data_IF_592992567117
#
_entry.id   IF_592992567117
#
_cell.length_a   1.000
_cell.length_b   1.000
_cell.length_c   1.000
_cell.angle_alpha   90.00
_cell.angle_beta   90.00
_cell.angle_gamma   90.00
#
_symmetry.space_group_name_H-M   'P 1'
#
loop_
_entity.id
_entity.type
_entity.pdbx_description
1 polymer ?
#
# COMPACT_ATOMS: atom_id res chain seq x y z
N UNK A 1 17.89 1.21 -2.02
CA UNK A 1 16.11 2.05 -1.69
C UNK A 1 14.98 2.08 -2.82
N UNK A 2 14.03 1.87 -3.01
CA UNK A 2 13.27 1.80 -3.80
C UNK A 2 12.13 2.55 -3.58
N UNK A 3 11.67 3.70 -4.84
CA UNK A 3 10.65 4.79 -4.49
C UNK A 3 9.88 4.70 -6.07
N UNK A 4 8.47 4.57 -6.02
CA UNK A 4 7.64 4.60 -7.10
C UNK A 4 6.93 5.87 -7.22
N UNK A 5 6.72 6.52 -7.75
CA UNK A 5 5.56 7.44 -7.81
C UNK A 5 4.60 7.61 -8.95
N UNK A 6 3.34 7.48 -8.76
CA UNK A 6 2.29 7.15 -10.04
C UNK A 6 1.04 8.35 -9.93
N UNK A 7 0.44 8.64 -10.84
CA UNK A 7 -0.54 8.88 -11.29
C UNK A 7 -1.77 8.26 -10.35
N UNK A 8 -2.89 8.91 -9.83
CA UNK A 8 -3.79 7.27 -9.63
C UNK A 8 -4.62 7.20 -10.53
N UNK A 9 -5.10 6.18 -11.47
CA UNK A 9 -5.74 6.29 -12.36
C UNK A 9 -5.54 5.01 -12.22
N UNK A 10 -6.65 3.98 -13.28
CA UNK A 10 -6.75 2.47 -12.88
C UNK A 10 -5.72 1.41 -13.12
N UNK A 11 -4.64 2.06 -14.29
CA UNK A 11 -3.75 0.97 -14.83
C UNK A 11 -2.14 1.13 -13.54
N UNK A 12 -2.43 2.28 -12.54
CA UNK A 12 -1.08 2.55 -12.13
C UNK A 12 -0.95 1.62 -10.87
N UNK A 13 -2.23 1.14 -10.18
CA UNK A 13 -2.11 -0.23 -9.47
C UNK A 13 -0.88 -1.15 -9.62
N UNK A 14 -1.23 -1.49 -11.00
CA UNK A 14 -0.24 -2.96 -11.48
C UNK A 14 0.88 -2.46 -11.19
N UNK A 15 1.41 -1.23 -11.24
CA UNK A 15 2.95 -0.73 -11.12
C UNK A 15 3.15 -0.75 -9.68
N UNK A 16 2.46 -0.28 -8.70
CA UNK A 16 2.73 -0.66 -7.34
C UNK A 16 2.77 -1.80 -6.90
N UNK A 17 1.95 -2.95 -7.09
CA UNK A 17 2.13 -4.02 -6.98
C UNK A 17 3.44 -4.47 -7.40
N UNK A 18 3.79 -4.36 -8.53
CA UNK A 18 4.82 -5.01 -9.11
C UNK A 18 6.05 -4.51 -8.49
N UNK A 19 5.99 -3.46 -8.24
CA UNK A 19 7.01 -3.01 -7.19
C UNK A 19 7.07 -3.45 -5.77
N UNK A 20 5.85 -4.26 -5.20
CA UNK A 20 5.75 -4.91 -3.94
C UNK A 20 6.15 -6.07 -4.27
N UNK A 21 6.26 -6.38 -5.35
CA UNK A 21 6.16 -7.97 -5.42
C UNK A 21 7.96 -7.79 -5.40
N UNK A 22 8.50 -7.08 -6.30
CA UNK A 22 9.86 -7.02 -6.62
C UNK A 22 10.99 -6.78 -5.44
N UNK A 23 10.39 -5.76 -4.31
CA UNK A 23 10.71 -5.74 -2.88
C UNK A 23 11.36 -6.55 -2.42
N UNK A 24 9.93 -7.24 -1.81
CA UNK A 24 9.38 -7.98 -1.20
C UNK A 24 9.91 -9.60 -1.16
N UNK A 25 9.78 -9.71 -2.49
CA UNK A 25 10.91 -10.93 -3.07
C UNK A 25 12.12 -10.87 -2.90
N UNK A 26 12.93 -9.74 -2.74
CA UNK A 26 14.23 -9.62 -2.67
C UNK A 26 14.55 -9.58 -1.40
N UNK A 27 13.64 -9.59 -0.35
CA UNK A 27 13.54 -9.57 0.75
C UNK A 27 13.19 -11.04 1.40
N UNK A 28 13.02 -12.07 0.40
CA UNK A 28 12.83 -13.09 1.20
C UNK A 28 11.00 -13.48 2.15
N UNK A 29 10.42 -12.42 1.84
CA UNK A 29 9.03 -12.37 1.60
C UNK A 29 8.22 -13.51 1.23
N UNK A 30 7.86 -14.79 2.16
CA UNK A 30 7.05 -15.75 1.43
C UNK A 30 5.98 -14.95 0.24
N UNK A 31 5.84 -15.66 -0.64
CA UNK A 31 4.44 -15.83 -1.61
C UNK A 31 3.20 -15.42 -1.29
N UNK A 32 2.87 -16.29 0.04
CA UNK A 32 1.12 -15.86 0.45
C UNK A 32 1.43 -13.72 1.01
N UNK A 33 2.46 -14.19 2.16
CA UNK A 33 2.29 -12.88 2.80
C UNK A 33 2.71 -11.59 1.44
N UNK A 34 3.14 -11.93 0.69
CA UNK A 34 3.25 -10.75 -0.80
C UNK A 34 2.07 -10.18 -1.38
N UNK A 35 0.99 -11.46 -1.33
CA UNK A 35 -0.06 -11.48 -2.00
C UNK A 35 -1.15 -10.56 -1.04
N UNK A 36 -0.93 -10.89 0.11
CA UNK A 36 -1.91 -10.54 1.70
C UNK A 36 -1.52 -8.67 1.39
N UNK A 37 -0.62 -8.88 1.24
CA UNK A 37 -0.27 -7.26 1.19
C UNK A 37 -0.44 -6.81 -0.21
N UNK A 38 -0.57 -7.39 -1.18
CA UNK A 38 -0.93 -6.74 -2.71
C UNK A 38 -2.82 -6.33 -2.51
N UNK A 39 -3.07 -7.38 -1.80
CA UNK A 39 -4.70 -7.22 -1.41
C UNK A 39 -4.80 -6.21 -0.60
N UNK A 40 -4.36 -5.66 0.69
CA UNK A 40 -4.38 -4.84 1.54
C UNK A 40 -3.92 -3.03 0.48
N UNK A 41 -3.21 -3.42 -0.29
CA UNK A 41 -2.62 -2.36 -0.99
C UNK A 41 -3.81 -1.65 -2.48
N UNK A 42 -4.15 -2.57 -2.89
CA UNK A 42 -5.24 -2.83 -3.88
C UNK A 42 -6.37 -2.01 -2.90
N UNK A 43 -6.45 -2.47 -2.12
CA UNK A 43 -7.78 -1.43 -1.27
C UNK A 43 -7.77 -0.51 -1.02
N UNK A 44 -6.04 0.25 -0.38
CA UNK A 44 -6.35 1.53 -0.21
C UNK A 44 -5.88 2.15 -1.24
N UNK A 45 -5.40 1.69 -2.34
CA UNK A 45 -5.15 2.24 -3.54
C UNK A 45 -6.57 2.98 -4.09
N UNK A 46 -7.76 1.82 -4.05
CA UNK A 46 -9.21 1.70 -4.44
C UNK A 46 -9.63 3.25 -3.81
N UNK A 47 -9.58 3.45 -2.60
CA UNK A 47 -10.08 4.17 -1.42
C UNK A 47 -9.46 5.61 -1.76
N UNK A 48 -7.86 5.52 -2.28
CA UNK A 48 -7.52 6.73 -2.56
C UNK A 48 -8.07 7.37 -3.74
N UNK A 49 -8.28 6.55 -4.73
CA UNK A 49 -8.55 6.99 -6.14
C UNK A 49 -10.08 7.30 -6.18
N UNK A 50 -10.94 6.94 -5.22
CA UNK A 50 -12.32 7.82 -5.30
C UNK A 50 -12.12 9.21 -4.74
N UNK A 51 -11.11 9.43 -4.39
CA UNK A 51 -11.13 11.15 -3.54
C UNK A 51 -10.41 11.73 -5.00
N UNK A 52 -9.29 11.02 -5.36
CA UNK A 52 -8.61 11.86 -6.13
C UNK A 52 -8.86 12.99 -7.28
N UNK A 53 -8.04 13.91 -7.02
CA UNK A 53 -8.33 14.41 -8.46
C UNK A 53 -7.30 14.33 -9.71
N UNK A 54 -7.33 15.33 -10.91
CA UNK A 54 -6.62 14.94 -12.00
C UNK A 54 -5.01 14.94 -11.91
N UNK A 55 -4.65 15.71 -10.42
CA UNK A 55 -2.90 16.00 -10.01
C UNK A 55 -2.73 14.91 -8.79
N UNK A 56 -3.16 14.43 -8.47
CA UNK A 56 -3.40 13.32 -7.42
C UNK A 56 -1.64 12.05 -7.37
N UNK A 57 -1.11 12.34 -6.79
CA UNK A 57 -0.46 11.19 -6.64
C UNK A 57 -0.20 10.42 -5.65
N UNK A 58 0.53 8.91 -6.16
CA UNK A 58 0.70 8.14 -5.17
C UNK A 58 2.25 7.42 -4.85
N UNK A 59 2.65 7.55 -3.95
CA UNK A 59 4.43 7.87 -3.62
C UNK A 59 4.29 6.59 -2.76
N UNK A 60 5.01 5.54 -3.61
CA UNK A 60 5.56 4.13 -2.78
C UNK A 60 6.71 3.60 -2.51
N UNK A 61 7.34 3.72 -1.33
CA UNK A 61 8.55 4.02 -0.88
C UNK A 61 8.68 2.43 0.32
N UNK A 62 10.16 1.93 0.21
CA UNK A 62 10.22 0.65 0.99
C UNK A 62 11.48 1.26 1.78
N UNK A 63 10.77 1.85 3.34
CA UNK A 63 12.36 2.81 4.09
C UNK A 63 12.64 1.68 4.65
N UNK A 64 12.27 0.86 5.45
CA UNK A 64 13.01 -0.39 5.70
C UNK A 64 12.56 -1.78 5.31
N UNK A 65 13.33 -2.79 5.65
CA UNK A 65 12.69 -4.18 5.35
C UNK A 65 11.51 -4.72 5.73
N UNK A 66 11.24 -5.55 5.08
CA UNK A 66 9.28 -5.49 5.18
C UNK A 66 8.23 -4.66 5.39
N UNK A 67 8.44 -3.16 5.06
CA UNK A 67 7.79 -2.02 5.70
C UNK A 67 7.90 -1.08 4.16
N UNK A 68 6.43 -0.88 3.80
CA UNK A 68 6.35 -0.23 2.57
C UNK A 68 5.65 0.95 2.88
N UNK A 69 6.09 1.90 2.52
CA UNK A 69 4.71 3.20 2.82
C UNK A 69 4.10 3.62 1.63
N UNK A 70 2.87 4.00 1.52
CA UNK A 70 2.27 4.74 0.68
C UNK A 70 2.01 6.11 0.77
N UNK A 71 1.88 7.20 0.49
CA UNK A 71 2.13 8.32 0.58
C UNK A 71 0.54 9.47 -0.71
N UNK A 72 -0.14 9.38 -0.56
CA UNK A 72 -1.07 9.74 -1.33
C UNK A 72 -1.13 11.35 -1.44
N UNK A 73 -1.35 12.12 -2.33
CA UNK A 73 -1.18 13.84 -1.85
C UNK A 73 -1.98 14.11 -3.63
N UNK A 74 -3.00 15.10 -2.92
CA UNK A 74 -2.87 16.27 -4.57
C UNK A 74 -1.89 17.57 -4.53
N UNK A 75 -2.17 18.33 -5.48
CA UNK A 75 -1.63 19.73 -5.24
C UNK A 75 -1.90 20.70 -4.04
N UNK A 76 -3.36 20.48 -3.54
CA UNK A 76 -3.43 21.46 -2.26
C UNK A 76 -3.03 20.53 -1.08
N UNK A 77 -2.18 19.61 -0.87
CA UNK A 77 -2.19 18.76 0.62
C UNK A 77 -2.47 17.10 0.28
N UNK A 78 -2.87 16.51 1.47
CA UNK A 78 -2.59 14.99 1.94
C UNK A 78 -4.36 15.12 1.47
N UNK A 79 -4.62 13.87 0.77
CA UNK A 79 -5.87 12.94 0.33
C UNK A 79 -6.34 12.80 1.65
N UNK A 80 -8.25 12.96 1.68
CA UNK A 80 -8.45 12.22 3.14
C UNK A 80 -9.79 11.15 2.84
N UNK A 81 -9.01 9.72 2.43
CA UNK A 81 -9.80 8.51 1.75
C UNK A 81 -10.59 8.13 2.39
N UNK A 82 -12.02 7.23 2.60
CA UNK A 82 -11.96 6.60 3.55
C UNK A 82 -11.87 5.12 3.14
N UNK A 83 -11.26 4.81 4.28
CA UNK A 83 -10.23 3.49 4.57
C UNK A 83 -11.16 2.72 5.49
N UNK A 84 -11.92 2.71 5.56
CA UNK A 84 -12.89 1.72 6.44
C UNK A 84 -13.20 0.31 6.26
N UNK A 85 -13.34 0.09 4.53
CA UNK A 85 -12.91 -1.12 4.17
C UNK A 85 -11.68 -1.86 3.71
N UNK A 86 -10.66 -1.02 3.89
CA UNK A 86 -8.66 -1.35 4.09
C UNK A 86 -8.63 -1.56 5.96
N UNK A 87 -9.35 -0.91 6.79
CA UNK A 87 -9.08 -1.07 8.30
C UNK A 87 -9.93 -2.46 8.88
N UNK A 88 -10.93 -2.98 8.15
CA UNK A 88 -11.73 -4.20 8.24
C UNK A 88 -10.67 -5.57 7.41
N UNK A 89 -10.15 -4.99 6.33
CA UNK A 89 -9.82 -6.29 5.35
C UNK A 89 -8.08 -6.35 6.44
N UNK A 90 -7.59 -5.46 7.02
CA UNK A 90 -6.28 -5.67 7.57
C UNK A 90 -7.01 -6.47 8.51
N UNK A 91 -8.04 -6.25 9.57
CA UNK A 91 -8.27 -7.10 10.51
C UNK A 91 -8.82 -8.65 10.07
N UNK A 92 -8.67 -9.38 8.69
CA UNK A 92 -9.53 -10.15 8.20
C UNK A 92 -8.40 -11.40 8.75
N UNK A 93 -8.83 -12.71 8.98
CA UNK A 93 -8.10 -13.48 9.21
C UNK A 93 -7.13 -13.67 7.58
N UNK A 94 -7.80 -13.20 6.45
CA UNK A 94 -7.07 -13.19 4.65
C UNK A 94 -5.68 -12.40 4.54
N UNK A 95 -5.74 -11.39 6.00
CA UNK A 95 -4.31 -10.80 5.49
C UNK A 95 -3.69 -10.96 6.81
N UNK A 96 -3.87 -12.41 7.69
CA UNK A 96 -2.77 -12.64 8.71
C UNK A 96 -1.13 -12.41 8.60
N UNK A 97 -0.64 -12.23 9.12
CA UNK A 97 0.72 -11.75 8.45
C UNK A 97 1.04 -10.54 8.15
N UNK A 98 -0.02 -9.40 8.22
CA UNK A 98 0.27 -8.09 7.17
C UNK A 98 -0.20 -7.43 8.21
N UNK A 99 0.25 -5.59 8.42
CA UNK A 99 -0.35 -5.28 9.38
C UNK A 99 -0.25 -3.94 8.60
N UNK A 100 -1.21 -2.86 8.48
CA UNK A 100 -1.32 -1.64 8.04
C UNK A 100 -1.61 -0.68 9.38
N UNK A 101 -1.08 0.53 9.30
CA UNK A 101 -0.86 1.98 10.14
C UNK A 101 -1.47 3.31 9.46
N UNK A 102 -2.43 3.49 9.70
CA UNK A 102 -3.57 4.43 9.09
C UNK A 102 -2.85 5.57 9.43
N UNK A 103 -2.47 7.06 8.36
CA UNK A 103 -1.49 8.25 9.19
C UNK A 103 -2.64 9.08 8.00
N UNK A 104 -2.65 10.35 8.11
CA UNK A 104 -3.01 11.53 7.73
C UNK A 104 -2.02 11.71 6.28
N UNK A 105 -2.19 11.22 5.28
CA UNK A 105 -2.12 11.81 3.92
C UNK A 105 -1.38 10.38 3.80
N UNK A 106 -0.61 8.86 4.49
CA UNK A 106 -0.48 7.90 4.43
C UNK A 106 -0.98 6.94 4.90
N UNK A 107 -0.21 5.72 4.45
CA UNK A 107 -0.37 4.55 5.37
C UNK A 107 1.15 3.57 5.01
N UNK A 108 1.19 2.64 6.37
CA UNK A 108 2.74 1.77 6.21
C UNK A 108 1.81 0.65 6.25
N UNK A 109 2.64 0.05 5.36
CA UNK A 109 2.05 -1.49 5.61
C UNK A 109 3.47 -2.50 5.81
N UNK A 110 3.17 -3.11 6.56
CA UNK A 110 4.09 -4.20 7.29
C UNK A 110 4.57 -5.65 7.42
N UNK A 111 4.82 -6.37 6.63
CA UNK A 111 4.91 -8.12 6.55
C UNK A 111 5.71 -8.24 8.20
N UNK A 112 4.67 -8.96 9.43
CA UNK A 112 4.68 -9.65 10.26
C UNK A 112 6.17 -10.77 10.33
N UNK A 113 7.18 -10.59 11.22
CA UNK A 113 7.62 -11.75 11.06
C UNK A 113 7.13 -13.22 11.54
N UNK A 114 6.16 -12.78 12.70
CA UNK A 114 5.96 -13.94 13.61
C UNK A 114 4.98 -14.69 12.33
N UNK A 115 5.09 -14.95 11.13
CA UNK A 115 4.79 -15.83 10.13
C UNK A 115 5.76 -16.74 10.23
N UNK A 116 6.90 -16.44 10.12
CA UNK A 116 7.96 -17.18 9.68
C UNK A 116 8.32 -18.39 10.22
#
# INVERSE_FOLDING_TARGET
>A
MSERVVTLDVESIDEIVAELEREFSAQDVPTLLRLRASMLTEEVFSAVREVATDTAKLRCTFPSPRTMVLQYRDKDGALKPDLSMAARLAKNPCTDGVSVAFHEGSCTVTIDRSGS
#
